data_IF_015704758017
#
_entry.id   IF_015704758017
#
_cell.length_a   1.000
_cell.length_b   1.000
_cell.length_c   1.000
_cell.angle_alpha   90.00
_cell.angle_beta   90.00
_cell.angle_gamma   90.00
#
_symmetry.space_group_name_H-M   'P 1'
#
loop_
_entity.id
_entity.type
_entity.pdbx_description
1 polymer ?
#
# COMPACT_ATOMS: atom_id res chain seq x y z
N UNK A 1 40.91 -8.55 1.50
CA UNK A 1 41.21 -9.93 0.73
C UNK A 1 40.41 -10.91 1.08
N UNK A 2 39.76 -11.20 2.59
CA UNK A 2 39.12 -12.23 3.07
C UNK A 2 37.52 -12.61 2.29
N UNK A 3 37.03 -11.13 2.00
CA UNK A 3 35.86 -11.26 1.14
C UNK A 3 35.93 -10.59 -0.20
N UNK A 4 36.83 -10.91 -0.84
CA UNK A 4 36.98 -11.05 -2.34
C UNK A 4 37.12 -12.76 -2.23
N UNK A 5 37.66 -13.02 -1.70
CA UNK A 5 37.91 -14.19 -2.03
C UNK A 5 36.71 -15.43 -1.58
N UNK A 6 36.11 -15.04 -0.65
CA UNK A 6 34.37 -15.35 -0.96
C UNK A 6 33.65 -14.86 -1.52
N UNK A 7 33.46 -13.79 -2.16
CA UNK A 7 32.67 -13.30 -3.45
C UNK A 7 33.34 -14.45 -4.50
N UNK A 8 34.30 -14.76 -4.88
CA UNK A 8 34.99 -15.44 -6.00
C UNK A 8 34.72 -16.73 -6.12
N UNK A 9 34.37 -17.20 -4.80
CA UNK A 9 34.04 -18.83 -4.38
C UNK A 9 32.78 -18.81 -4.79
N UNK A 10 32.12 -17.78 -4.35
CA UNK A 10 30.59 -17.59 -4.62
C UNK A 10 30.32 -17.69 -6.04
N UNK A 11 31.01 -16.73 -6.90
CA UNK A 11 30.85 -16.71 -8.26
C UNK A 11 31.32 -17.88 -9.10
N UNK A 12 32.19 -18.30 -8.69
CA UNK A 12 32.72 -19.85 -9.56
C UNK A 12 31.74 -20.83 -9.34
N UNK A 13 31.09 -20.59 -8.06
CA UNK A 13 30.36 -21.69 -7.92
C UNK A 13 28.36 -22.02 -8.56
N UNK A 14 28.63 -20.59 -9.69
CA UNK A 14 27.20 -19.86 -10.33
C UNK A 14 28.15 -20.75 -11.74
N UNK A 15 26.63 -20.98 -12.51
CA UNK A 15 27.45 -21.52 -13.97
C UNK A 15 27.24 -20.30 -15.36
N UNK A 16 26.65 -19.40 -14.65
CA UNK A 16 26.09 -17.80 -15.74
C UNK A 16 27.22 -17.08 -15.35
N UNK A 17 27.55 -15.64 -16.24
CA UNK A 17 28.38 -14.86 -16.18
C UNK A 17 28.06 -14.06 -14.86
N UNK A 18 29.24 -13.53 -14.14
CA UNK A 18 28.56 -12.50 -12.73
C UNK A 18 29.80 -11.34 -12.95
N UNK A 19 29.59 -10.09 -12.55
CA UNK A 19 30.31 -9.35 -12.46
C UNK A 19 30.04 -8.11 -11.37
N UNK A 20 31.35 -7.71 -10.85
CA UNK A 20 31.48 -6.64 -9.54
C UNK A 20 31.22 -5.75 -10.30
N UNK A 21 30.48 -4.38 -10.25
CA UNK A 21 30.62 -2.94 -10.67
C UNK A 21 30.90 -2.03 -9.31
N UNK A 22 31.62 -1.35 -9.33
CA UNK A 22 31.69 -0.55 -8.56
C UNK A 22 32.18 0.74 -9.04
N UNK A 23 31.28 1.95 -9.33
CA UNK A 23 32.00 3.38 -10.03
C UNK A 23 31.72 2.30 -11.13
N UNK A 24 33.21 3.04 -12.13
CA UNK A 24 33.10 3.13 -13.53
C UNK A 24 34.34 1.57 -13.83
N UNK A 25 34.48 0.66 -12.72
CA UNK A 25 35.18 -0.26 -12.65
C UNK A 25 33.87 -1.57 -12.68
N UNK A 26 34.04 -2.62 -13.81
CA UNK A 26 33.08 -3.60 -14.22
C UNK A 26 33.92 -4.82 -14.49
N UNK A 27 34.54 -5.96 -13.42
CA UNK A 27 35.17 -7.04 -13.48
C UNK A 27 34.38 -8.40 -13.10
N UNK A 28 35.05 -9.39 -13.99
CA UNK A 28 34.16 -10.42 -13.70
C UNK A 28 34.37 -11.02 -12.30
N UNK A 29 33.79 -11.04 -11.71
CA UNK A 29 33.54 -11.62 -10.10
C UNK A 29 34.36 -12.88 -9.77
N UNK A 30 34.29 -13.86 -10.80
CA UNK A 30 34.90 -15.41 -10.82
C UNK A 30 36.35 -15.05 -11.20
N UNK A 31 37.44 -13.75 -11.07
CA UNK A 31 38.43 -13.60 -11.34
C UNK A 31 38.78 -12.95 -10.05
N UNK A 32 39.76 -13.50 -9.23
CA UNK A 32 40.29 -13.12 -8.23
C UNK A 32 41.45 -11.48 -8.74
N UNK A 33 42.21 -12.04 -9.81
CA UNK A 33 42.59 -10.83 -10.05
C UNK A 33 41.64 -9.90 -10.31
N UNK A 34 40.69 -9.71 -11.11
CA UNK A 34 39.42 -8.79 -11.57
C UNK A 34 39.07 -8.40 -10.40
N UNK A 35 38.59 -8.76 -9.35
CA UNK A 35 38.26 -8.05 -8.26
C UNK A 35 38.81 -7.69 -7.61
N UNK A 36 40.74 -7.88 -7.30
CA UNK A 36 41.19 -7.32 -6.32
C UNK A 36 41.86 -5.88 -7.05
N UNK A 37 41.26 -5.84 -8.82
CA UNK A 37 41.77 -4.76 -9.06
C UNK A 37 40.73 -3.57 -8.73
N UNK A 38 39.89 -3.24 -8.19
CA UNK A 38 39.03 -2.46 -7.81
C UNK A 38 39.67 -1.69 -6.74
N UNK A 39 39.30 -0.61 -6.69
CA UNK A 39 39.91 0.25 -5.27
C UNK A 39 38.97 -0.59 -4.43
N UNK A 40 39.68 -0.23 -2.88
CA UNK A 40 39.04 -0.76 -1.87
C UNK A 40 37.57 0.72 -1.52
N UNK A 41 36.20 -0.68 -1.46
CA UNK A 41 34.91 0.13 -0.97
C UNK A 41 34.28 -0.60 -0.25
N UNK A 42 33.32 0.16 0.15
CA UNK A 42 32.23 -0.50 1.21
C UNK A 42 31.59 -1.13 0.61
N UNK A 43 30.73 -0.85 -0.45
CA UNK A 43 29.51 -1.37 -0.97
C UNK A 43 29.99 -1.27 -2.80
N UNK A 44 29.35 -2.48 -3.38
CA UNK A 44 29.43 -2.68 -4.56
C UNK A 44 28.23 -3.41 -5.21
N UNK A 45 28.10 -3.35 -6.73
CA UNK A 45 26.88 -4.20 -7.30
C UNK A 45 27.36 -5.47 -7.46
N UNK A 46 26.66 -6.60 -7.33
CA UNK A 46 26.70 -7.62 -8.11
C UNK A 46 25.81 -8.00 -9.38
N UNK A 47 26.39 -8.31 -10.39
CA UNK A 47 25.39 -8.22 -11.69
C UNK A 47 25.27 -9.80 -12.07
N UNK A 48 24.15 -10.38 -12.44
CA UNK A 48 24.37 -11.87 -12.01
C UNK A 48 23.62 -12.00 -13.79
N UNK A 49 24.04 -12.64 -14.90
CA UNK A 49 23.37 -12.60 -15.94
C UNK A 49 22.87 -13.89 -16.02
N UNK A 50 21.77 -14.36 -15.52
CA UNK A 50 20.95 -15.27 -15.77
C UNK A 50 19.25 -14.96 -15.82
N UNK A 51 18.81 -15.31 -16.99
CA UNK A 51 17.18 -16.00 -16.91
C UNK A 51 16.70 -16.60 -15.65
N UNK A 52 17.38 -17.08 -14.63
CA UNK A 52 17.07 -18.91 -14.02
C UNK A 52 16.62 -17.82 -13.02
N UNK A 53 15.61 -17.69 -12.15
CA UNK A 53 15.59 -16.63 -10.99
C UNK A 53 15.64 -18.04 -9.30
N UNK A 54 15.94 -19.39 -9.55
CA UNK A 54 16.59 -19.98 -8.78
C UNK A 54 17.93 -20.24 -8.53
N UNK A 55 19.31 -19.55 -9.61
CA UNK A 55 20.17 -19.26 -9.32
C UNK A 55 20.47 -18.04 -9.12
N UNK A 56 19.60 -16.63 -8.77
CA UNK A 56 19.91 -15.40 -8.52
C UNK A 56 19.65 -16.10 -6.87
N UNK A 57 18.64 -16.90 -6.22
CA UNK A 57 17.93 -16.75 -4.89
C UNK A 57 19.16 -18.09 -4.46
N UNK A 58 19.93 -18.71 -5.18
CA UNK A 58 21.10 -19.37 -4.60
C UNK A 58 22.41 -18.73 -3.99
N UNK A 59 22.66 -17.68 -4.98
CA UNK A 59 23.34 -16.44 -4.83
C UNK A 59 23.36 -16.05 -3.80
N UNK A 60 21.99 -15.39 -3.69
CA UNK A 60 21.68 -14.20 -2.58
C UNK A 60 21.58 -15.59 -0.95
N UNK A 61 21.57 -16.40 -1.30
CA UNK A 61 21.48 -17.16 0.07
C UNK A 61 23.03 -17.36 0.64
N UNK A 62 23.81 -17.53 -0.88
CA UNK A 62 25.09 -17.73 -0.09
C UNK A 62 25.92 -16.41 -0.29
N UNK A 63 25.26 -15.59 -0.41
CA UNK A 63 26.05 -13.68 -0.31
C UNK A 63 25.72 -13.29 1.43
N UNK A 64 24.64 -13.89 1.90
CA UNK A 64 23.70 -13.72 3.04
C UNK A 64 24.41 -14.67 4.23
N UNK A 65 24.78 -15.94 3.60
CA UNK A 65 25.45 -16.85 4.63
C UNK A 65 26.95 -16.51 4.94
N UNK A 66 27.50 -15.77 4.26
CA UNK A 66 29.04 -15.61 4.06
C UNK A 66 28.69 -13.74 4.76
N UNK A 67 28.16 -13.54 4.98
CA UNK A 67 28.17 -11.77 5.41
C UNK A 67 29.21 -11.02 4.30
N UNK A 68 28.35 -11.01 3.03
CA UNK A 68 28.64 -10.16 1.80
C UNK A 68 27.83 -9.19 1.25
N UNK A 69 26.58 -9.24 1.62
CA UNK A 69 25.57 -8.52 1.59
C UNK A 69 25.74 -7.31 2.49
N UNK A 70 25.58 -6.09 2.10
CA UNK A 70 25.70 -4.95 2.54
C UNK A 70 24.43 -4.87 3.74
N UNK A 71 24.82 -4.90 5.47
CA UNK A 71 23.65 -4.59 5.86
C UNK A 71 22.42 -3.85 5.52
N UNK A 72 21.12 -4.38 5.71
CA UNK A 72 19.81 -3.46 4.53
C UNK A 72 19.91 -2.53 6.29
N UNK A 73 20.28 -2.77 7.18
CA UNK A 73 20.21 -1.42 8.57
C UNK A 73 20.40 -0.43 7.86
N UNK A 74 21.12 0.04 7.05
CA UNK A 74 21.24 1.22 6.38
C UNK A 74 19.66 1.85 5.33
N UNK A 75 19.25 1.07 4.60
CA UNK A 75 18.10 1.17 3.80
C UNK A 75 16.97 2.05 5.24
N UNK A 76 17.01 1.54 6.18
CA UNK A 76 16.04 2.51 7.12
C UNK A 76 16.99 3.91 7.56
N UNK A 77 17.60 4.21 7.12
CA UNK A 77 18.12 5.51 7.37
C UNK A 77 17.90 6.19 5.90
N UNK A 78 17.96 5.55 4.73
CA UNK A 78 17.74 6.44 3.56
C UNK A 78 15.99 6.52 3.17
N UNK A 79 15.09 5.98 3.86
CA UNK A 79 13.74 5.98 3.85
C UNK A 79 13.53 7.49 3.58
N UNK A 80 12.44 8.14 2.09
CA UNK A 80 12.65 9.52 2.18
C UNK A 80 10.74 9.48 2.50
N UNK A 81 9.95 8.71 2.15
CA UNK A 81 8.69 8.36 2.38
C UNK A 81 8.38 7.42 3.47
N UNK A 82 7.67 7.92 4.37
CA UNK A 82 6.93 7.22 5.85
C UNK A 82 6.03 6.38 5.22
N UNK A 83 5.28 6.77 4.24
CA UNK A 83 4.72 5.71 3.66
C UNK A 83 3.76 5.96 1.90
N UNK A 84 4.15 5.38 1.01
CA UNK A 84 3.57 5.67 0.02
C UNK A 84 2.82 4.61 -0.68
N UNK A 85 1.80 4.92 -1.08
CA UNK A 85 0.29 4.20 -1.41
C UNK A 85 0.60 4.04 -3.17
N UNK A 86 0.14 2.58 -3.79
CA UNK A 86 0.03 2.50 -4.74
C UNK A 86 -1.75 2.28 -5.42
N UNK A 87 -1.99 2.19 -6.40
CA UNK A 87 -3.34 1.99 -6.97
C UNK A 87 -3.91 3.20 -7.72
N UNK A 88 -5.52 2.76 -7.51
CA UNK A 88 -6.67 3.92 -8.57
C UNK A 88 -6.46 4.97 -7.58
N UNK A 89 -6.67 6.20 -8.74
CA UNK A 89 -6.85 7.64 -8.03
C UNK A 89 -8.23 8.09 -8.77
N UNK A 90 -8.99 7.92 -8.60
CA UNK A 90 -10.15 8.39 -9.01
C UNK A 90 -11.62 9.51 -8.82
N UNK A 91 -12.23 10.06 -9.57
CA UNK A 91 -13.38 10.89 -9.02
C UNK A 91 -14.74 10.29 -9.07
N UNK A 92 -15.34 10.55 -7.64
CA UNK A 92 -16.45 9.70 -7.12
C UNK A 92 -17.68 11.14 -7.62
N UNK A 93 -18.50 11.03 -7.96
CA UNK A 93 -19.84 12.02 -8.29
C UNK A 93 -21.12 11.15 -7.41
N UNK A 94 -20.78 11.83 -6.52
CA UNK A 94 -22.29 11.75 -5.76
C UNK A 94 -23.61 12.51 -6.00
N UNK A 95 -24.36 11.76 -5.72
CA UNK A 95 -25.88 12.64 -6.31
C UNK A 95 -25.88 13.22 -5.01
N UNK A 96 -26.35 14.32 -5.12
CA UNK A 96 -27.40 15.69 -4.50
C UNK A 96 -28.59 15.51 -4.86
N UNK A 97 -28.60 17.15 -4.37
CA UNK A 97 -30.34 17.37 -4.76
C UNK A 97 -30.97 17.42 -5.98
N UNK A 98 -32.24 17.39 -6.49
CA UNK A 98 -32.70 17.62 -8.13
C UNK A 98 -32.92 19.54 -7.75
N UNK A 99 -32.11 19.54 -9.19
CA UNK A 99 -32.67 21.31 -9.08
C UNK A 99 -33.64 21.54 -9.66
N UNK A 100 -34.35 23.07 -9.61
CA UNK A 100 -35.48 23.78 -10.05
C UNK A 100 -36.04 23.03 -11.29
N UNK A 101 -35.34 22.95 -12.17
CA UNK A 101 -35.23 22.08 -13.87
C UNK A 101 -35.69 20.41 -13.50
N UNK A 102 -35.50 19.65 -12.67
CA UNK A 102 -35.67 18.61 -12.15
C UNK A 102 -34.23 17.56 -12.77
N UNK A 103 -33.18 18.63 -12.71
CA UNK A 103 -31.94 17.83 -13.30
C UNK A 103 -31.23 16.99 -11.62
N UNK A 104 -30.59 16.27 -11.80
CA UNK A 104 -29.85 15.49 -11.01
C UNK A 104 -28.62 16.17 -10.63
N UNK A 105 -28.14 16.65 -9.37
CA UNK A 105 -26.74 17.46 -9.35
C UNK A 105 -25.56 16.38 -8.88
N UNK A 106 -24.70 16.59 -9.02
CA UNK A 106 -23.56 15.54 -8.91
C UNK A 106 -22.43 16.10 -8.18
N UNK A 107 -21.81 16.37 -6.92
CA UNK A 107 -20.69 16.75 -6.41
C UNK A 107 -19.05 15.70 -6.75
N UNK A 108 -18.56 16.62 -7.58
CA UNK A 108 -17.36 16.04 -7.77
C UNK A 108 -16.23 15.42 -6.55
N UNK A 109 -16.15 14.58 -6.00
CA UNK A 109 -15.22 14.34 -5.36
C UNK A 109 -14.16 13.71 -5.49
N UNK A 110 -12.89 14.64 -5.30
CA UNK A 110 -11.41 13.47 -5.19
C UNK A 110 -11.78 12.26 -4.12
N UNK A 111 -11.21 10.66 -4.69
CA UNK A 111 -11.48 9.57 -4.26
C UNK A 111 -10.52 8.71 -4.82
N UNK A 112 -10.33 7.21 -4.57
CA UNK A 112 -9.65 6.43 -4.78
C UNK A 112 -9.19 5.81 -3.58
N UNK A 113 -9.05 4.28 -2.84
CA UNK A 113 -8.58 4.18 -1.75
C UNK A 113 -7.76 4.24 -1.76
N UNK A 114 -6.58 3.98 -2.04
CA UNK A 114 -5.02 4.30 -1.92
C UNK A 114 -4.61 5.48 -1.97
N UNK A 115 -5.27 6.31 -2.53
CA UNK A 115 -5.11 7.76 -2.51
C UNK A 115 -5.93 8.89 -1.15
N UNK A 116 -6.99 7.75 -0.66
CA UNK A 116 -8.07 8.21 0.61
C UNK A 116 -6.83 8.06 1.71
N UNK A 117 -6.01 6.64 1.41
CA UNK A 117 -5.14 6.46 2.71
C UNK A 117 -3.93 7.25 2.66
N UNK A 118 -3.50 8.07 1.73
CA UNK A 118 -2.37 8.78 0.98
C UNK A 118 -2.26 10.16 1.94
N UNK A 119 -3.67 10.73 1.78
CA UNK A 119 -4.04 11.97 2.16
C UNK A 119 -4.45 11.99 3.44
N UNK A 120 -5.03 10.73 4.41
CA UNK A 120 -5.61 10.60 5.36
C UNK A 120 -3.89 10.62 6.57
N UNK A 121 -2.76 9.80 6.36
CA UNK A 121 -1.30 9.87 6.88
C UNK A 121 -0.61 10.72 6.34
N UNK A 122 -1.13 12.03 5.42
CA UNK A 122 -0.40 13.19 4.63
C UNK A 122 -0.70 13.93 6.10
N UNK A 123 -2.17 14.40 6.61
CA UNK A 123 -2.85 15.30 7.61
C UNK A 123 -2.60 14.83 8.70
N UNK A 124 -2.11 13.39 8.80
CA UNK A 124 -1.72 13.20 10.19
C UNK A 124 -0.06 13.45 10.65
N UNK A 125 0.81 14.01 9.61
CA UNK A 125 2.23 14.83 9.30
C UNK A 125 3.08 13.57 8.78
N UNK A 126 2.95 12.93 8.35
CA UNK A 126 3.76 11.25 7.53
C UNK A 126 4.21 11.99 6.28
N UNK A 127 5.24 11.87 5.87
CA UNK A 127 6.10 12.14 4.63
C UNK A 127 5.27 11.21 3.48
N UNK A 128 4.08 11.33 3.10
CA UNK A 128 3.90 10.50 1.86
C UNK A 128 4.19 10.55 0.63
N UNK A 129 4.08 9.55 -0.54
CA UNK A 129 3.85 9.57 -1.73
C UNK A 129 2.52 8.74 -1.97
N UNK A 130 2.45 9.09 -3.85
CA UNK A 130 1.51 8.25 -4.37
C UNK A 130 1.76 7.87 -5.50
N UNK A 131 2.00 6.54 -5.91
CA UNK A 131 2.20 5.75 -7.24
C UNK A 131 0.73 5.34 -7.93
N UNK A 132 0.50 6.04 -8.99
CA UNK A 132 -0.29 5.59 -9.78
C UNK A 132 -0.35 6.42 -10.77
N UNK A 133 -1.83 6.02 -12.07
CA UNK A 133 -2.46 6.56 -13.08
C UNK A 133 -3.72 6.83 -12.89
N UNK A 134 -4.00 8.25 -13.71
CA UNK A 134 -5.17 8.95 -13.87
C UNK A 134 -4.94 9.18 -15.82
N UNK A 135 -6.01 9.94 -16.16
CA UNK A 135 -5.71 10.38 -17.62
C UNK A 135 -5.31 12.00 -17.49
N UNK A 136 -4.88 12.02 -18.90
CA UNK A 136 -4.92 13.09 -18.90
C UNK A 136 -5.54 13.99 -19.23
N UNK A 137 -6.52 14.38 -18.50
CA UNK A 137 -8.03 15.24 -18.58
C UNK A 137 -8.43 16.12 -17.59
N UNK A 138 -9.33 17.00 -17.19
CA UNK A 138 -9.57 17.83 -16.46
C UNK A 138 -9.91 17.47 -14.88
N UNK A 139 -9.82 15.95 -15.11
CA UNK A 139 -10.51 14.93 -13.70
C UNK A 139 -9.16 14.86 -13.30
N UNK A 140 -8.00 13.86 -14.10
CA UNK A 140 -6.33 13.76 -13.59
C UNK A 140 -5.96 15.17 -13.09
N UNK A 141 -5.85 16.03 -14.18
CA UNK A 141 -5.28 17.41 -13.51
C UNK A 141 -5.68 17.93 -12.55
N UNK A 142 -6.93 17.18 -11.82
CA UNK A 142 -7.84 18.04 -11.00
C UNK A 142 -7.38 17.12 -9.30
N UNK A 143 -7.14 15.72 -9.60
CA UNK A 143 -6.84 14.78 -8.37
C UNK A 143 -4.95 15.00 -8.38
N UNK A 144 -4.14 15.13 -9.38
CA UNK A 144 -2.89 15.35 -9.11
C UNK A 144 -3.13 16.60 -7.92
N UNK A 145 -3.59 18.09 -8.50
CA UNK A 145 -3.39 19.01 -7.71
C UNK A 145 -4.14 19.14 -6.42
N UNK A 146 -5.09 18.14 -5.81
CA UNK A 146 -5.67 17.69 -4.87
C UNK A 146 -4.44 17.11 -4.45
N UNK A 147 -4.05 15.95 -4.41
CA UNK A 147 -2.67 15.33 -3.45
C UNK A 147 -1.64 16.12 -3.14
N UNK A 148 -1.15 17.48 -4.11
CA UNK A 148 -0.26 17.87 -4.25
C UNK A 148 -0.54 19.39 -3.03
N UNK A 149 -1.97 19.65 -2.62
CA UNK A 149 -2.44 20.12 -1.98
C UNK A 149 -2.43 19.61 -0.53
N UNK A 150 -2.73 18.30 0.03
CA UNK A 150 -2.84 17.73 0.46
C UNK A 150 -1.09 17.18 0.96
N UNK A 151 -0.43 17.74 0.71
CA UNK A 151 0.95 17.79 0.72
C UNK A 151 1.29 16.02 0.27
N UNK A 152 0.81 15.24 -0.25
CA UNK A 152 1.10 14.05 -1.16
C UNK A 152 2.27 14.40 -1.96
N UNK A 153 3.61 13.69 -2.20
CA UNK A 153 4.00 13.58 -3.44
C UNK A 153 3.60 13.19 -4.41
N UNK A 154 3.20 13.41 -5.78
CA UNK A 154 2.50 13.04 -6.46
C UNK A 154 4.24 12.72 -8.00
N UNK A 155 4.95 12.74 -7.75
CA UNK A 155 6.09 12.16 -8.37
C UNK A 155 5.66 11.21 -9.07
N UNK A 156 5.78 9.83 -8.34
CA UNK A 156 4.80 8.97 -8.83
C UNK A 156 3.53 8.56 -9.40
N UNK A 157 2.85 9.67 -9.96
CA UNK A 157 1.60 9.48 -10.45
C UNK A 157 1.49 10.43 -11.62
N UNK A 158 1.28 9.31 -12.64
CA UNK A 158 1.00 9.78 -14.38
C UNK A 158 0.08 9.59 -14.44
N UNK A 159 -0.18 10.75 -15.63
CA UNK A 159 -1.24 11.37 -16.31
C UNK A 159 -1.09 10.74 -17.99
N UNK A 160 -2.07 9.75 -18.52
CA UNK A 160 -2.14 8.72 -19.38
C UNK A 160 -2.88 9.36 -20.67
N UNK A 161 -2.69 9.98 -21.74
CA UNK A 161 -2.91 11.02 -23.22
C UNK A 161 -4.20 9.84 -23.96
N UNK A 162 -3.87 8.39 -23.64
CA UNK A 162 -4.80 7.73 -24.53
C UNK A 162 -5.95 7.27 -23.85
N UNK A 163 -6.03 7.31 -22.09
CA UNK A 163 -7.12 6.60 -21.52
C UNK A 163 -7.76 7.78 -20.26
N UNK A 164 -9.25 7.40 -20.26
CA UNK A 164 -9.63 8.55 -19.23
C UNK A 164 -9.45 8.10 -17.81
N UNK A 165 -9.31 9.72 -16.92
CA UNK A 165 -9.83 9.26 -15.12
C UNK A 165 -10.74 7.97 -15.34
N UNK A 166 -10.71 7.52 -14.39
CA UNK A 166 -11.80 6.67 -13.70
C UNK A 166 -12.76 7.27 -12.96
N UNK A 167 -14.40 7.22 -13.34
CA UNK A 167 -15.16 7.80 -12.15
C UNK A 167 -16.02 7.10 -11.55
N UNK A 168 -16.75 7.05 -10.57
CA UNK A 168 -17.46 6.16 -9.93
C UNK A 168 -19.05 7.24 -9.89
N UNK A 169 -20.21 6.65 -10.24
CA UNK A 169 -21.31 7.32 -10.01
C UNK A 169 -21.62 6.78 -8.67
N UNK A 170 -22.06 7.51 -7.33
CA UNK A 170 -22.23 7.34 -6.63
C UNK A 170 -24.04 7.31 -6.18
N UNK A 171 -24.90 6.86 -6.28
CA UNK A 171 -26.33 7.40 -6.02
C UNK A 171 -26.80 6.67 -5.04
N UNK A 172 -27.27 7.52 -4.05
CA UNK A 172 -27.61 7.67 -2.14
C UNK A 172 -29.32 7.20 -2.27
N UNK A 173 -29.62 5.98 -2.08
CA UNK A 173 -31.51 5.66 -2.32
C UNK A 173 -31.93 6.31 -0.88
N UNK A 174 -33.44 6.58 -0.22
CA UNK A 174 -34.15 7.46 0.51
C UNK A 174 -34.01 6.45 1.72
N UNK A 175 -33.17 5.20 1.99
CA UNK A 175 -32.86 4.43 3.04
C UNK A 175 -31.49 4.66 3.38
N UNK A 176 -30.76 5.33 2.60
CA UNK A 176 -28.83 5.70 3.02
C UNK A 176 -28.22 4.73 2.18
N UNK A 177 -28.69 3.76 1.49
CA UNK A 177 -27.70 3.04 0.38
C UNK A 177 -27.26 3.57 -0.26
N UNK A 178 -25.90 2.89 -0.93
CA UNK A 178 -25.33 3.28 -1.91
C UNK A 178 -25.32 2.42 -3.06
N UNK A 179 -25.34 3.17 -4.32
CA UNK A 179 -25.10 2.17 -6.03
C UNK A 179 -24.29 2.77 -6.05
N UNK A 180 -22.90 1.91 -6.86
CA UNK A 180 -22.26 2.58 -7.38
C UNK A 180 -21.82 2.00 -8.88
N UNK A 181 -21.41 2.90 -9.64
CA UNK A 181 -21.62 2.50 -11.42
C UNK A 181 -20.39 3.34 -11.81
N UNK A 182 -19.13 2.78 -12.23
CA UNK A 182 -17.83 3.09 -12.71
C UNK A 182 -18.02 2.91 -14.31
N UNK A 183 -17.28 3.76 -14.46
CA UNK A 183 -17.05 4.40 -15.82
C UNK A 183 -15.03 4.35 -16.14
N UNK A 184 -15.03 2.98 -15.86
CA UNK A 184 -13.42 2.37 -15.73
C UNK A 184 -13.00 0.66 -16.93
N UNK A 185 -13.79 1.15 -17.92
CA UNK A 185 -13.23 -0.11 -19.22
C UNK A 185 -12.88 0.51 -20.32
N UNK A 186 -11.67 0.48 -20.51
CA UNK A 186 -10.67 0.58 -19.29
C UNK A 186 -10.50 2.10 -18.47
N UNK A 187 -10.21 2.12 -17.31
CA UNK A 187 -9.68 3.03 -16.92
C UNK A 187 -8.35 3.50 -16.41
N UNK A 188 -7.37 4.39 -17.03
CA UNK A 188 -6.50 4.66 -16.87
C UNK A 188 -5.33 3.98 -15.63
N UNK A 189 -6.15 4.17 -14.81
CA UNK A 189 -5.37 3.38 -13.31
C UNK A 189 -4.82 2.08 -13.59
N UNK A 190 -5.69 1.01 -14.51
CA UNK A 190 -5.42 -0.31 -14.92
C UNK A 190 -4.43 -0.71 -15.88
N UNK A 191 -4.19 0.57 -16.74
CA UNK A 191 -3.09 0.82 -17.67
C UNK A 191 -1.50 0.89 -17.41
N UNK A 192 -1.40 1.12 -15.57
CA UNK A 192 0.19 1.30 -15.40
C UNK A 192 1.06 0.41 -15.92
N UNK A 193 1.74 0.67 -15.63
CA UNK A 193 2.96 -0.68 -16.50
C UNK A 193 4.05 -0.70 -15.88
N UNK A 194 5.02 -1.63 -15.67
CA UNK A 194 5.55 -2.07 -14.39
C UNK A 194 7.00 -0.96 -14.58
N UNK A 195 6.94 -0.83 -16.02
CA UNK A 195 8.04 0.08 -16.91
C UNK A 195 7.73 1.53 -16.47
N UNK A 196 6.68 1.53 -15.90
CA UNK A 196 6.53 3.20 -15.34
C UNK A 196 6.21 3.45 -14.22
N UNK A 197 6.80 2.75 -13.30
CA UNK A 197 6.80 3.08 -11.52
C UNK A 197 7.64 3.57 -11.52
N UNK A 198 7.32 4.65 -10.96
CA UNK A 198 8.86 5.31 -10.40
C UNK A 198 9.62 4.61 -9.20
N UNK A 199 10.61 3.79 -9.64
CA UNK A 199 11.34 3.07 -8.37
C UNK A 199 12.30 3.93 -7.44
N UNK A 200 12.50 5.34 -7.81
CA UNK A 200 13.01 5.70 -6.89
C UNK A 200 12.34 6.36 -5.67
N UNK A 201 10.93 6.34 -6.13
CA UNK A 201 10.18 6.47 -4.49
C UNK A 201 9.52 5.31 -4.46
N UNK A 202 9.31 4.12 -5.15
CA UNK A 202 9.23 2.61 -4.49
C UNK A 202 10.33 2.49 -3.51
N UNK A 203 11.72 2.33 -3.73
CA UNK A 203 12.72 1.93 -3.18
C UNK A 203 13.13 2.47 -1.90
N UNK A 204 12.80 3.69 -1.42
CA UNK A 204 12.95 4.55 -0.96
C UNK A 204 11.83 5.11 0.44
N UNK A 205 10.97 3.97 0.78
CA UNK A 205 9.49 3.79 1.43
C UNK A 205 9.71 2.63 2.46
N UNK A 206 9.24 3.48 3.41
CA UNK A 206 9.26 2.54 4.55
C UNK A 206 8.07 1.68 4.48
N UNK A 207 6.59 2.27 4.36
CA UNK A 207 5.63 1.45 4.48
C UNK A 207 4.70 1.44 3.25
N UNK A 208 4.84 0.25 2.64
CA UNK A 208 4.06 0.36 0.80
C UNK A 208 2.83 -0.31 0.95
N UNK A 209 1.59 0.67 1.15
CA UNK A 209 -0.04 0.12 0.92
C UNK A 209 -0.13 -0.02 -0.73
N UNK A 210 -0.89 -1.06 -0.70
CA UNK A 210 -2.05 -1.34 -1.73
C UNK A 210 -3.15 -1.80 -1.62
N UNK A 211 -4.18 -1.39 -2.65
CA UNK A 211 -5.30 -1.58 -2.26
C UNK A 211 -5.91 -3.20 -3.40
N UNK A 212 -7.46 -4.00 -3.91
CA UNK A 212 -7.61 -4.24 -4.62
C UNK A 212 -7.77 -4.19 -5.91
N UNK A 213 -8.43 -2.68 -6.18
CA UNK A 213 -8.53 -2.58 -7.96
C UNK A 213 -7.38 -2.20 -8.60
N UNK A 214 -6.44 -2.11 -8.22
CA UNK A 214 -5.16 -2.64 -9.36
C UNK A 214 -4.91 -4.16 -10.03
N UNK A 215 -5.64 -5.36 -9.20
CA UNK A 215 -5.14 -6.57 -9.70
C UNK A 215 -6.66 -6.98 -10.13
N UNK A 216 -7.69 -6.35 -10.80
CA UNK A 216 -8.68 -6.81 -11.45
C UNK A 216 -8.29 -6.62 -13.01
N UNK A 217 -7.63 -5.67 -13.27
CA UNK A 217 -7.55 -5.99 -14.75
C UNK A 217 -5.70 -5.86 -14.68
N UNK A 218 -4.92 -6.68 -16.61
CA UNK A 218 -3.76 -6.21 -16.98
C UNK A 218 -4.06 -5.02 -17.80
N UNK A 219 -2.57 -4.53 -17.56
CA UNK A 219 -1.36 -4.63 -16.97
C UNK A 219 -0.91 -4.40 -15.80
N UNK A 220 -1.89 -3.35 -14.95
CA UNK A 220 -2.02 -3.23 -13.38
C UNK A 220 -1.83 -3.89 -12.39
N UNK A 221 -2.32 -5.21 -12.48
CA UNK A 221 -2.22 -6.41 -11.75
C UNK A 221 -0.71 -7.02 -12.17
N UNK A 222 0.28 -7.36 -12.70
CA UNK A 222 1.30 -7.58 -13.23
C UNK A 222 2.40 -6.36 -12.01
N UNK A 223 1.86 -5.17 -12.85
CA UNK A 223 2.78 -4.31 -12.02
C UNK A 223 2.61 -4.27 -10.57
N UNK A 224 1.17 -4.18 -9.78
CA UNK A 224 1.32 -4.66 -8.49
C UNK A 224 2.09 -5.22 -7.54
N UNK A 225 2.50 -7.24 -8.34
CA UNK A 225 2.98 -7.70 -8.16
C UNK A 225 4.18 -7.27 -8.12
N UNK A 226 4.59 -6.89 -9.08
CA UNK A 226 6.24 -5.86 -9.65
C UNK A 226 6.58 -5.05 -8.21
N UNK A 227 5.70 -3.96 -7.98
CA UNK A 227 6.06 -3.09 -6.75
C UNK A 227 6.22 -3.56 -5.35
N UNK A 228 4.86 -4.43 -5.07
CA UNK A 228 5.12 -5.14 -4.12
C UNK A 228 6.21 -5.92 -3.66
N UNK A 229 6.48 -6.58 -4.72
CA UNK A 229 7.97 -7.65 -4.45
C UNK A 229 9.25 -6.73 -4.27
N UNK A 230 9.31 -5.87 -5.27
CA UNK A 230 10.28 -4.86 -5.18
C UNK A 230 10.09 -4.10 -3.86
N UNK A 231 9.28 -3.25 -3.14
CA UNK A 231 9.62 -2.70 -2.08
C UNK A 231 9.33 -3.55 -0.80
N UNK A 232 8.91 -5.26 -0.77
CA UNK A 232 9.31 -5.84 0.05
C UNK A 232 10.90 -6.48 0.19
N UNK A 233 11.64 -6.42 -1.15
CA UNK A 233 12.79 -6.89 -1.19
C UNK A 233 14.20 -5.58 -0.80
N UNK A 234 13.23 -4.52 -0.55
CA UNK A 234 14.16 -3.08 -0.28
C UNK A 234 13.45 -3.18 1.42
N UNK A 235 12.82 -4.25 2.06
CA UNK A 235 12.66 -4.25 3.38
C UNK A 235 11.80 -3.43 4.20
N UNK A 236 10.49 -2.62 2.78
CA UNK A 236 9.40 -2.02 3.20
C UNK A 236 8.43 -3.39 3.75
N UNK A 237 7.86 -2.46 4.61
CA UNK A 237 6.61 -3.30 5.57
C UNK A 237 5.33 -2.99 4.58
N UNK A 238 4.54 -4.31 3.95
CA UNK A 238 3.65 -4.27 2.84
C UNK A 238 2.67 -4.47 3.56
N UNK A 239 1.71 -3.35 3.06
CA UNK A 239 0.25 -2.58 4.18
C UNK A 239 -0.40 -3.43 2.68
N UNK A 240 -1.92 -3.77 3.15
CA UNK A 240 -2.90 -4.35 2.83
C UNK A 240 -4.36 -3.88 2.57
N UNK A 241 -5.05 -3.00 1.84
CA UNK A 241 -6.68 -3.67 2.45
C UNK A 241 -7.18 -3.63 0.94
N UNK A 242 -7.96 -5.05 0.85
CA UNK A 242 -8.64 -5.48 -0.55
C UNK A 242 -9.81 -4.52 -0.82
N UNK A 243 -10.86 -3.88 0.04
CA UNK A 243 -11.26 -3.18 -0.63
C UNK A 243 -12.65 -3.31 -1.52
N UNK A 244 -13.07 -4.42 -1.48
CA UNK A 244 -13.61 -5.42 -2.10
C UNK A 244 -14.76 -4.08 -3.01
N UNK A 245 -14.89 -4.20 -3.80
CA UNK A 245 -16.02 -3.87 -4.76
C UNK A 245 -16.69 -4.74 -6.25
N UNK A 246 -17.39 -5.15 -6.06
CA UNK A 246 -18.08 -6.66 -6.87
C UNK A 246 -18.28 -6.31 -8.34
N UNK A 247 -18.69 -4.83 -8.23
CA UNK A 247 -19.09 -4.57 -9.43
C UNK A 247 -17.37 -3.94 -10.67
N UNK A 248 -16.72 -4.32 -9.92
CA UNK A 248 -15.15 -4.55 -10.79
C UNK A 248 -14.62 -5.53 -11.11
N UNK A 249 -15.22 -6.42 -10.64
CA UNK A 249 -14.50 -7.99 -10.95
C UNK A 249 -15.96 -8.50 -11.77
N UNK A 250 -15.30 -9.58 -12.76
CA UNK A 250 -16.06 -10.24 -13.70
C UNK A 250 -16.92 -10.88 -13.44
N UNK A 251 -16.40 -11.80 -11.72
CA UNK A 251 -17.00 -12.71 -10.74
C UNK A 251 -16.45 -13.18 -9.39
N UNK A 252 -17.21 -13.32 -8.55
CA UNK A 252 -16.68 -13.26 -7.07
C UNK A 252 -15.30 -14.13 -6.86
N UNK A 253 -15.21 -15.37 -7.58
CA UNK A 253 -14.46 -16.67 -8.00
C UNK A 253 -12.92 -15.72 -8.21
N UNK A 254 -12.88 -15.03 -9.40
CA UNK A 254 -12.07 -14.25 -9.76
C UNK A 254 -11.36 -13.16 -8.69
N UNK A 255 -12.19 -12.41 -8.23
CA UNK A 255 -11.98 -11.63 -7.07
C UNK A 255 -11.35 -12.18 -5.75
N UNK A 256 -11.96 -13.53 -4.92
CA UNK A 256 -11.49 -14.65 -4.19
C UNK A 256 -9.65 -14.72 -4.76
N UNK A 257 -9.14 -15.10 -5.98
CA UNK A 257 -8.56 -15.63 -6.15
C UNK A 257 -7.15 -14.59 -6.67
N UNK A 258 -7.45 -13.51 -7.03
CA UNK A 258 -6.58 -12.66 -7.52
C UNK A 258 -6.57 -11.96 -5.74
N UNK A 259 -7.32 -11.28 -5.58
CA UNK A 259 -7.09 -10.89 -3.78
C UNK A 259 -6.22 -11.59 -3.00
N UNK A 260 -6.52 -13.35 -2.57
CA UNK A 260 -6.05 -13.60 -1.64
C UNK A 260 -4.22 -14.09 -2.40
N UNK A 261 -4.01 -14.03 -3.67
CA UNK A 261 -2.54 -14.19 -4.16
C UNK A 261 -1.79 -12.91 -3.95
N UNK A 262 -2.06 -11.76 -3.27
CA UNK A 262 -1.10 -11.19 -2.83
C UNK A 262 -1.16 -11.40 -0.94
N UNK A 263 -1.86 -12.24 -0.37
CA UNK A 263 -1.62 -12.41 1.18
C UNK A 263 -0.58 -12.57 1.48
N UNK A 264 0.66 -13.44 0.44
CA UNK A 264 1.46 -14.36 1.22
C UNK A 264 3.04 -13.41 1.48
N UNK A 265 2.67 -11.71 0.59
CA UNK A 265 3.28 -10.64 0.87
C UNK A 265 3.44 -9.87 1.81
N UNK A 266 2.39 -9.97 2.45
CA UNK A 266 1.44 -8.76 3.52
C UNK A 266 2.33 -9.21 4.30
N UNK A 267 2.45 -7.84 4.97
CA UNK A 267 2.94 -7.66 6.64
C UNK A 267 1.93 -7.31 7.57
N UNK A 268 1.13 -6.19 7.12
CA UNK A 268 0.39 -5.48 7.77
C UNK A 268 -1.08 -5.79 6.24
N UNK A 269 -2.31 -6.09 7.50
CA UNK A 269 -3.83 -6.29 6.50
C UNK A 269 -5.11 -5.93 7.15
N UNK A 270 -5.76 -4.87 6.68
CA UNK A 270 -6.88 -4.63 6.95
C UNK A 270 -8.14 -5.35 6.12
N UNK A 271 -8.73 -5.65 6.76
CA UNK A 271 -10.59 -6.15 6.20
C UNK A 271 -11.23 -5.36 6.57
N UNK A 272 -12.46 -5.50 6.24
CA UNK A 272 -13.85 -5.34 6.91
C UNK A 272 -14.56 -6.80 7.28
N UNK A 273 -15.70 -6.40 8.01
CA UNK A 273 -15.92 -7.96 8.55
C UNK A 273 -17.19 -8.51 7.33
N UNK A 274 -17.33 -7.88 6.54
CA UNK A 274 -18.10 -8.24 5.00
C UNK A 274 -17.07 -8.95 4.25
N UNK A 275 -15.54 -8.69 4.30
CA UNK A 275 -14.87 -9.32 3.32
C UNK A 275 -14.26 -10.52 3.85
N UNK A 276 -14.58 -10.82 5.57
CA UNK A 276 -13.91 -12.03 6.15
C UNK A 276 -14.17 -13.54 5.33
N UNK A 277 -15.41 -14.11 5.18
CA UNK A 277 -15.61 -14.83 4.33
C UNK A 277 -14.82 -14.69 2.95
N UNK A 278 -14.98 -14.11 2.03
CA UNK A 278 -14.67 -13.91 0.58
C UNK A 278 -12.47 -13.65 0.64
N UNK A 279 -12.20 -13.57 1.84
CA UNK A 279 -11.00 -13.39 1.78
C UNK A 279 -10.52 -15.43 2.57
N UNK A 280 -11.27 -15.57 3.66
CA UNK A 280 -10.59 -16.43 4.36
C UNK A 280 -11.41 -17.67 4.10
N UNK A 281 -12.64 -17.64 4.03
CA UNK A 281 -14.04 -18.72 4.06
C UNK A 281 -14.78 -19.03 5.80
N UNK A 282 -13.82 -17.82 6.58
CA UNK A 282 -14.85 -17.60 7.92
C UNK A 282 -15.41 -16.85 7.73
N UNK A 283 -16.38 -16.71 8.18
CA UNK A 283 -17.65 -15.74 8.80
C UNK A 283 -17.22 -14.74 10.27
N UNK A 284 -16.77 -15.82 11.01
CA UNK A 284 -16.44 -15.25 12.47
C UNK A 284 -14.84 -14.14 11.66
N UNK A 285 -14.78 -12.97 12.65
CA UNK A 285 -13.83 -11.98 12.73
C UNK A 285 -12.59 -12.76 13.14
N UNK A 286 -13.01 -13.39 14.56
CA UNK A 286 -11.49 -14.10 14.71
C UNK A 286 -10.76 -14.68 14.10
N UNK A 287 -12.09 -15.98 13.87
CA UNK A 287 -11.73 -16.88 12.46
C UNK A 287 -10.20 -16.42 11.62
N UNK A 288 -11.41 -15.42 11.13
CA UNK A 288 -10.86 -15.10 10.01
C UNK A 288 -9.32 -14.09 10.01
N UNK A 289 -9.10 -13.37 11.23
CA UNK A 289 -8.10 -12.50 11.29
C UNK A 289 -6.97 -13.28 11.61
N UNK A 290 -7.45 -14.97 12.43
CA UNK A 290 -6.40 -15.80 12.87
C UNK A 290 -5.84 -16.53 11.35
N UNK A 291 -7.00 -16.30 10.40
CA UNK A 291 -6.72 -17.38 9.20
C UNK A 291 -5.56 -16.59 8.12
N UNK A 292 -5.37 -15.45 8.44
CA UNK A 292 -4.56 -14.40 7.70
C UNK A 292 -3.25 -14.49 7.84
N UNK A 293 -3.21 -14.55 9.48
CA UNK A 293 -2.11 -14.58 10.30
C UNK A 293 -1.64 -15.59 10.36
N UNK A 294 -1.95 -16.57 10.21
CA UNK A 294 -1.81 -18.23 9.89
C UNK A 294 -1.07 -18.52 8.27
N UNK A 295 -1.34 -17.47 7.35
CA UNK A 295 -0.75 -17.13 6.31
C UNK A 295 0.13 -16.19 5.75
N UNK A 296 0.74 -15.65 7.07
CA UNK A 296 2.07 -15.03 7.76
C UNK A 296 1.73 -13.30 7.51
N UNK A 297 0.70 -12.88 6.98
CA UNK A 297 0.37 -11.83 7.82
C UNK A 297 0.60 -11.61 9.59
N UNK A 298 1.47 -10.28 9.70
CA UNK A 298 2.06 -9.84 10.86
C UNK A 298 1.18 -9.27 11.97
N UNK A 299 0.07 -8.45 11.14
CA UNK A 299 -1.15 -7.77 11.82
C UNK A 299 -2.24 -7.86 11.12
N UNK A 300 -3.15 -8.17 11.40
CA UNK A 300 -4.86 -8.26 11.27
C UNK A 300 -5.62 -7.56 11.80
N UNK A 301 -6.37 -6.62 10.81
CA UNK A 301 -7.25 -5.72 11.12
C UNK A 301 -8.30 -5.72 10.78
N UNK A 302 -9.32 -6.12 11.76
CA UNK A 302 -10.62 -6.07 10.67
C UNK A 302 -11.93 -4.92 11.51
N UNK A 303 -12.41 -4.67 10.69
CA UNK A 303 -12.87 -2.93 11.23
C UNK A 303 -14.49 -3.72 10.90
N UNK A 304 -15.47 -3.05 12.39
CA UNK A 304 -16.35 -3.63 12.51
C UNK A 304 -17.39 -2.11 12.32
N UNK A 305 -17.44 -0.87 11.90
CA UNK A 305 -17.49 0.33 11.64
C UNK A 305 -18.02 0.66 12.75
N UNK A 306 -19.42 1.25 13.49
CA UNK A 306 -19.14 1.85 14.61
C UNK A 306 -18.58 0.80 16.10
N UNK A 307 -18.66 -0.18 16.16
CA UNK A 307 -18.13 -1.17 16.90
C UNK A 307 -16.56 -1.00 17.60
N UNK A 308 -15.58 -0.22 16.04
CA UNK A 308 -14.66 -0.52 16.19
C UNK A 308 -13.67 -0.92 15.28
N UNK A 309 -12.79 -1.95 15.88
CA UNK A 309 -11.87 -2.92 15.25
C UNK A 309 -11.15 -4.27 16.18
N UNK A 310 -11.24 -5.37 15.56
CA UNK A 310 -11.26 -6.24 15.83
C UNK A 310 -8.96 -6.32 15.26
N UNK A 311 -8.46 -6.29 16.36
CA UNK A 311 -7.06 -7.17 15.82
C UNK A 311 -6.17 -8.42 16.40
N UNK A 312 -5.76 -8.93 15.57
CA UNK A 312 -4.91 -10.21 15.65
C UNK A 312 -3.88 -10.15 15.35
N UNK A 313 -2.78 -10.35 15.88
CA UNK A 313 -1.14 -10.80 16.00
C UNK A 313 -0.50 -11.74 16.46
N UNK A 314 1.04 -11.85 16.77
CA UNK A 314 1.48 -12.83 17.49
C UNK A 314 0.89 -12.68 19.21
N UNK A 315 0.77 -11.80 19.80
CA UNK A 315 0.42 -11.85 21.52
C UNK A 315 -1.14 -12.39 21.30
N UNK A 316 -1.79 -12.87 20.24
CA UNK A 316 -3.54 -13.09 19.75
C UNK A 316 -4.21 -12.15 19.33
N UNK A 317 -5.48 -12.26 19.48
CA UNK A 317 -6.73 -11.18 19.56
C UNK A 317 -7.41 -10.44 20.82
N UNK A 318 -7.79 -8.99 20.34
CA UNK A 318 -8.44 -8.05 20.69
C UNK A 318 -9.29 -7.26 20.32
N UNK A 319 -10.31 -6.53 20.82
CA UNK A 319 -11.41 -5.51 20.70
C UNK A 319 -10.50 -4.32 20.55
N UNK A 320 -11.17 -3.31 19.91
CA UNK A 320 -10.93 -1.95 20.17
C UNK A 320 -11.89 -1.34 19.78
N UNK A 321 -12.63 -0.88 20.63
CA UNK A 321 -13.92 -0.01 20.94
C UNK A 321 -13.69 0.93 19.77
N UNK A 322 -14.94 1.50 19.04
CA UNK A 322 -15.21 2.70 18.46
C UNK A 322 -15.21 3.70 19.28
N UNK A 323 -14.70 5.23 18.94
CA UNK A 323 -15.45 6.10 19.33
C UNK A 323 -17.48 6.58 18.78
N UNK A 324 -17.40 7.36 20.17
CA UNK A 324 -18.82 7.86 19.37
C UNK A 324 -19.33 8.51 18.93
N UNK A 325 -20.10 8.45 17.52
CA UNK A 325 -20.28 9.65 16.83
C UNK A 325 -21.46 10.28 16.70
N UNK A 326 -21.74 11.78 16.85
CA UNK A 326 -22.96 12.16 17.31
C UNK A 326 -23.83 12.37 15.98
N UNK A 327 -23.80 12.08 14.79
CA UNK A 327 -23.76 12.27 13.47
C UNK A 327 -23.20 11.87 12.51
N UNK A 328 -23.14 11.09 11.58
CA UNK A 328 -22.87 10.30 10.55
C UNK A 328 -23.07 11.31 9.20
N UNK A 329 -22.56 11.56 8.77
CA UNK A 329 -22.71 12.44 7.71
C UNK A 329 -22.22 11.52 6.30
N UNK A 330 -21.12 10.90 6.37
CA UNK A 330 -20.70 10.01 5.27
C UNK A 330 -20.03 9.05 5.85
N UNK A 331 -19.92 7.55 5.23
CA UNK A 331 -18.80 6.57 5.88
C UNK A 331 -18.19 6.64 4.58
N UNK A 332 -18.26 7.28 3.26
CA UNK A 332 -16.97 7.28 1.92
C UNK A 332 -15.84 7.56 3.01
N UNK A 333 -14.76 6.50 2.53
CA UNK A 333 -14.14 6.54 3.31
C UNK A 333 -13.40 6.28 4.64
N UNK A 334 -14.04 5.79 5.38
CA UNK A 334 -14.01 5.29 6.80
C UNK A 334 -12.69 4.32 7.06
N UNK A 335 -12.98 3.32 6.25
CA UNK A 335 -12.32 2.34 6.37
C UNK A 335 -11.03 2.75 5.91
N UNK A 336 -10.85 3.23 4.93
CA UNK A 336 -9.04 4.07 4.47
C UNK A 336 -8.73 5.34 5.63
N UNK A 337 -9.69 6.09 6.46
CA UNK A 337 -9.30 6.98 7.49
C UNK A 337 -8.82 6.23 8.60
N UNK A 338 -9.73 4.96 9.16
CA UNK A 338 -9.10 4.46 9.86
C UNK A 338 -7.27 3.71 10.13
N UNK A 339 -7.55 3.08 8.30
CA UNK A 339 -6.26 2.40 8.01
C UNK A 339 -5.13 3.51 7.81
N UNK A 340 -5.07 5.03 7.55
CA UNK A 340 -4.42 5.59 7.39
C UNK A 340 -3.52 6.09 8.71
N UNK A 341 -4.71 5.99 9.38
CA UNK A 341 -4.64 6.70 11.25
C UNK A 341 -3.29 5.63 11.92
N UNK A 342 -3.92 4.14 11.21
CA UNK A 342 -3.42 2.80 11.98
C UNK A 342 -1.57 3.30 11.55
N UNK A 343 -1.81 3.12 10.19
CA UNK A 343 -0.14 3.41 9.23
C UNK A 343 0.58 4.67 9.68
N UNK A 344 0.31 5.83 10.40
CA UNK A 344 0.58 6.69 10.19
C UNK A 344 1.05 6.36 12.05
N UNK A 345 0.51 5.59 12.87
CA UNK A 345 1.14 5.39 13.92
C UNK A 345 2.06 4.39 14.06
N UNK A 346 1.85 3.08 13.29
CA UNK A 346 3.03 2.51 12.81
C UNK A 346 4.33 2.80 12.38
N UNK A 347 4.26 3.90 11.59
CA UNK A 347 5.36 4.88 10.54
C UNK A 347 6.30 5.91 11.77
N UNK A 348 5.30 6.18 12.85
CA UNK A 348 6.12 6.69 13.92
C UNK A 348 6.41 6.11 14.72
N UNK A 349 6.05 4.74 15.00
CA UNK A 349 6.92 4.34 16.23
C UNK A 349 8.66 3.52 15.79
N UNK A 350 9.08 3.70 17.07
CA UNK A 350 10.44 3.19 17.02
C UNK A 350 10.97 1.90 17.39
N UNK A 351 9.54 1.55 16.96
CA UNK A 351 9.95 -0.65 17.18
C UNK A 351 9.57 -0.71 15.74
N UNK A 352 10.09 -1.80 15.65
CA UNK A 352 10.35 -3.01 14.23
C UNK A 352 8.64 -3.00 14.78
N UNK A 353 8.04 -4.08 13.65
CA UNK A 353 6.41 -5.07 13.87
C UNK A 353 6.66 -6.00 14.48
N UNK A 354 7.70 -6.49 14.42
CA UNK A 354 8.09 -7.88 15.23
C UNK A 354 8.47 -7.81 16.74
N UNK A 355 8.42 -6.26 17.23
CA UNK A 355 8.84 -5.74 18.56
C UNK A 355 7.13 -5.19 19.32
N UNK A 356 6.42 -4.89 18.04
CA UNK A 356 5.15 -4.52 18.76
C UNK A 356 4.27 -5.47 19.74
N UNK A 357 4.03 -4.86 20.75
CA UNK A 357 2.83 -5.45 21.65
C UNK A 357 1.70 -5.18 21.54
N UNK A 358 1.13 -6.19 21.75
CA UNK A 358 -0.60 -5.75 21.92
C UNK A 358 -1.05 -4.63 22.28
N UNK A 359 -0.94 -3.98 23.52
CA UNK A 359 -0.83 -2.90 23.64
C UNK A 359 -0.43 -1.53 22.61
N UNK A 360 0.71 -1.17 22.12
CA UNK A 360 1.09 -0.94 21.25
C UNK A 360 0.15 -1.04 20.13
N UNK A 361 -0.34 -1.87 19.72
CA UNK A 361 -1.42 -2.24 18.77
C UNK A 361 -2.89 -1.49 18.78
N UNK A 362 -2.97 -1.78 20.28
CA UNK A 362 -4.21 -1.20 20.69
C UNK A 362 -4.37 0.49 20.86
N UNK A 363 -3.57 0.84 20.77
CA UNK A 363 -3.15 2.24 21.20
C UNK A 363 -3.18 2.79 19.23
N UNK A 364 -2.61 1.87 18.84
CA UNK A 364 -2.59 2.46 17.16
C UNK A 364 -4.12 2.14 16.43
N UNK A 365 -4.99 1.21 16.88
CA UNK A 365 -6.01 1.16 16.56
C UNK A 365 -7.37 2.10 16.91
N UNK A 366 -7.02 2.40 18.00
CA UNK A 366 -7.55 3.15 18.88
C UNK A 366 -7.56 4.73 18.36
N UNK A 367 -6.29 5.15 17.55
CA UNK A 367 -5.97 6.22 16.83
C UNK A 367 -6.69 5.89 15.75
N UNK A 368 -6.35 5.08 14.50
CA UNK A 368 -7.13 4.38 13.62
C UNK A 368 -8.51 4.55 14.12
N UNK A 369 -9.32 4.38 14.85
CA UNK A 369 -10.89 4.53 15.23
C UNK A 369 -11.10 6.51 15.64
N UNK A 370 -10.09 6.86 16.28
CA UNK A 370 -10.60 8.70 16.55
C UNK A 370 -10.60 9.03 15.08
N UNK A 371 -9.33 8.42 13.80
CA UNK A 371 -9.43 9.01 12.68
C UNK A 371 -10.56 9.19 12.00
N UNK A 372 -11.08 7.58 12.21
CA UNK A 372 -12.39 7.32 11.07
C UNK A 372 -13.83 8.19 11.71
N UNK A 373 -13.82 8.19 13.02
CA UNK A 373 -14.76 9.02 14.35
C UNK A 373 -15.20 10.50 13.26
N UNK A 374 -13.95 11.15 13.22
CA UNK A 374 -13.67 12.36 12.49
C UNK A 374 -14.33 12.58 10.99
N UNK A 375 -13.75 11.70 10.22
CA UNK A 375 -13.98 11.10 8.90
C UNK A 375 -15.29 11.71 8.32
N UNK A 376 -16.26 10.62 9.25
CA UNK A 376 -17.55 9.92 9.05
C UNK A 376 -18.58 10.89 9.47
N UNK A 377 -17.96 12.21 10.13
CA UNK A 377 -19.15 13.26 10.53
C UNK A 377 -19.06 14.35 9.55
N UNK A 378 -18.27 13.85 8.42
CA UNK A 378 -17.93 14.66 7.02
C UNK A 378 -18.54 14.42 5.78
N UNK A 379 -18.55 15.09 4.84
CA UNK A 379 -19.17 14.70 3.75
C UNK A 379 -17.68 14.35 2.42
N UNK A 380 -17.59 13.11 2.04
CA UNK A 380 -16.29 13.17 1.48
C UNK A 380 -15.31 11.85 1.93
N UNK A 381 -14.32 11.52 1.31
CA UNK A 381 -13.73 11.11 1.87
C UNK A 381 -12.39 11.78 1.73
N UNK A 382 -11.62 11.89 0.88
CA UNK A 382 -10.27 13.02 1.07
C UNK A 382 -10.74 14.38 1.85
N UNK A 383 -11.87 14.76 1.81
CA UNK A 383 -11.87 16.42 2.13
C UNK A 383 -12.67 16.09 3.70
N UNK A 384 -13.14 15.21 3.85
CA UNK A 384 -13.49 14.69 5.29
C UNK A 384 -12.17 14.20 6.41
N UNK A 385 -11.09 14.03 5.69
CA UNK A 385 -9.96 13.51 6.31
C UNK A 385 -9.47 14.46 7.59
N UNK A 386 -9.30 14.05 8.99
CA UNK A 386 -8.94 14.95 9.87
C UNK A 386 -7.84 15.81 9.91
N UNK A 387 -7.40 16.62 10.61
CA UNK A 387 -5.80 16.82 11.04
C UNK A 387 -5.42 16.00 11.90
N UNK A 388 -3.96 15.77 12.67
CA UNK A 388 -3.22 15.62 13.40
C UNK A 388 -4.06 15.99 15.00
N UNK A 389 -3.96 17.13 15.18
CA UNK A 389 -4.86 17.50 16.28
C UNK A 389 -5.91 17.59 16.64
N UNK A 390 -7.02 17.42 15.41
CA UNK A 390 -8.61 17.33 15.88
C UNK A 390 -8.73 15.79 16.32
N UNK A 391 -7.71 14.96 15.63
CA UNK A 391 -7.58 13.54 15.97
C UNK A 391 -7.21 13.47 17.84
N UNK A 392 -5.81 13.96 18.33
CA UNK A 392 -5.58 14.14 19.76
C UNK A 392 -6.47 15.16 20.33
N UNK A 393 -7.33 15.79 20.15
CA UNK A 393 -8.58 16.02 20.61
C UNK A 393 -9.46 15.20 20.66
N UNK A 394 -9.79 14.46 20.44
CA UNK A 394 -10.86 13.57 19.97
C UNK A 394 -10.54 12.23 20.87
N UNK A 395 -9.08 12.00 20.78
CA UNK A 395 -8.93 11.06 21.79
C UNK A 395 -8.60 11.38 23.73
N UNK A 396 -8.73 12.68 23.87
CA UNK A 396 -8.50 13.56 25.03
C UNK A 396 -10.26 13.52 25.45
N UNK A 397 -11.04 13.31 24.73
CA UNK A 397 -12.54 13.38 25.17
C UNK A 397 -12.61 12.08 25.96
#
# INVERSE_FOLDING_TARGET
MQNARKLVSIAESIPCDVELCYGRYVVNAKSMLGVLSVPEFDEGELHVHTDNEKECEKILFQLLEQNLLADTNDAAQRSIYDITTFGEVLIDFTSQDINEDGQMLYARNPGGAPANVAVATSRLGAHTAFIGKAGKDMHGEFLRSVLQREKVDTKGMLLDEDYFTTLAFVEVNESGERTFSFARKPGADTKLQKEEVDVDVLDRTNIFHVGSLSLTDQPARDTTFYAVRRAKNKGSVISYDPNYRASLWPDEKTAKKHMRSLVPYVDLMKISDEETELLTNHKDVREAAEALYSQGVKVVAVTLGGEGAYLYSKDGGCMVPGFAVKQIADTNGAGDSFWGGFLYKVSTSEKNLDELTQEDLKEFARFGNAVDSLCVEKKGAIPAMPELAQVERRIAE
#
